data_IF_452062120258
#
_entry.id   IF_452062120258
#
_cell.length_a   1.000
_cell.length_b   1.000
_cell.length_c   1.000
_cell.angle_alpha   90.00
_cell.angle_beta   90.00
_cell.angle_gamma   90.00
#
_symmetry.space_group_name_H-M   'P 1'
#
loop_
_entity.id
_entity.type
_entity.pdbx_description
1 polymer ?
#
# COMPACT_ATOMS: atom_id res chain seq x y z
N UNK A 1 -29.91 -1.17 6.06
CA UNK A 1 -30.66 -2.62 5.81
C UNK A 1 -29.41 -3.97 5.54
N UNK A 2 -30.41 -5.14 6.46
CA UNK A 2 -29.37 -5.78 6.64
C UNK A 2 -28.95 -7.12 5.74
N UNK A 3 -28.44 -6.88 4.70
CA UNK A 3 -29.16 -7.28 3.43
C UNK A 3 -27.96 -7.86 2.55
N UNK A 4 -26.90 -9.19 2.29
CA UNK A 4 -26.29 -9.80 1.63
C UNK A 4 -26.54 -9.37 -0.04
N UNK A 5 -27.79 -8.96 -0.48
CA UNK A 5 -28.39 -8.27 -1.20
C UNK A 5 -27.18 -7.08 -1.92
N UNK A 6 -27.17 -6.45 -1.34
CA UNK A 6 -26.11 -5.19 -1.19
C UNK A 6 -24.63 -5.74 -1.91
N UNK A 7 -23.99 -6.82 -1.55
CA UNK A 7 -22.80 -6.81 -1.93
C UNK A 7 -23.00 -7.70 -3.37
N UNK A 8 -24.24 -8.66 -3.59
CA UNK A 8 -24.66 -8.78 -4.78
C UNK A 8 -24.68 -8.05 -5.86
N UNK A 9 -25.92 -6.55 -5.77
CA UNK A 9 -25.80 -5.78 -6.57
C UNK A 9 -24.37 -4.88 -6.64
N UNK A 10 -24.26 -4.92 -5.87
CA UNK A 10 -22.41 -3.92 -5.63
C UNK A 10 -21.66 -5.20 -7.09
N UNK A 11 -21.40 -6.54 -6.57
CA UNK A 11 -20.39 -7.14 -7.54
C UNK A 11 -21.56 -7.19 -8.61
N UNK A 12 -22.74 -6.92 -9.15
CA UNK A 12 -23.48 -7.33 -10.38
C UNK A 12 -22.81 -5.65 -11.17
N UNK A 13 -23.36 -4.18 -10.74
CA UNK A 13 -22.62 -3.26 -11.10
C UNK A 13 -21.10 -3.27 -11.69
N UNK A 14 -20.41 -3.59 -10.65
CA UNK A 14 -18.81 -3.58 -10.53
C UNK A 14 -18.66 -4.39 -12.29
N UNK A 15 -19.20 -5.83 -12.24
CA UNK A 15 -18.90 -6.56 -13.02
C UNK A 15 -19.18 -6.19 -14.66
N UNK A 16 -20.54 -5.40 -14.79
CA UNK A 16 -21.50 -4.62 -15.96
C UNK A 16 -20.55 -3.39 -16.34
N UNK A 17 -20.21 -2.99 -15.01
CA UNK A 17 -19.34 -1.35 -15.41
C UNK A 17 -17.81 -1.72 -16.33
N UNK A 18 -17.22 -2.79 -15.87
CA UNK A 18 -15.92 -3.22 -16.20
C UNK A 18 -15.99 -4.23 -17.66
N UNK A 19 -17.11 -4.69 -17.85
CA UNK A 19 -17.00 -5.58 -19.05
C UNK A 19 -17.63 -4.86 -19.92
N UNK A 20 -16.00 -4.53 -21.22
CA UNK A 20 -16.44 -3.78 -22.34
C UNK A 20 -17.62 -3.90 -23.32
N UNK A 21 -18.14 -5.34 -23.20
CA UNK A 21 -19.12 -5.62 -23.85
C UNK A 21 -20.76 -5.35 -23.80
N UNK A 22 -20.59 -4.91 -22.11
CA UNK A 22 -22.01 -4.52 -21.04
C UNK A 22 -22.12 -2.71 -21.49
N UNK A 23 -21.17 -2.03 -21.93
CA UNK A 23 -20.82 -0.20 -21.95
C UNK A 23 -20.08 -0.10 -22.88
N UNK A 24 -19.97 -0.80 -24.02
CA UNK A 24 -19.52 -0.37 -25.08
C UNK A 24 -20.76 0.09 -26.06
N UNK A 25 -21.03 1.11 -26.31
CA UNK A 25 -22.26 1.76 -27.14
C UNK A 25 -23.01 2.47 -26.35
N UNK A 26 -22.90 2.35 -25.07
CA UNK A 26 -23.78 3.42 -24.14
C UNK A 26 -22.54 4.32 -22.80
N UNK A 27 -22.45 5.19 -22.85
CA UNK A 27 -21.43 6.04 -22.10
C UNK A 27 -21.96 6.32 -21.13
N UNK A 28 -23.28 6.95 -21.18
CA UNK A 28 -24.25 7.16 -20.08
C UNK A 28 -24.46 6.05 -19.26
N UNK A 29 -25.04 4.93 -19.85
CA UNK A 29 -25.07 3.39 -18.98
C UNK A 29 -23.87 3.40 -18.13
N UNK A 30 -22.67 3.62 -18.59
CA UNK A 30 -21.70 3.21 -17.83
C UNK A 30 -21.49 4.61 -16.72
N UNK A 31 -21.39 6.14 -16.69
CA UNK A 31 -21.91 6.83 -16.14
C UNK A 31 -23.13 6.74 -15.51
N UNK A 32 -24.01 6.05 -15.79
CA UNK A 32 -25.47 5.96 -14.85
C UNK A 32 -25.07 4.81 -13.78
N UNK A 33 -24.09 3.84 -14.15
CA UNK A 33 -23.90 2.59 -13.07
C UNK A 33 -22.53 3.33 -12.32
N UNK A 34 -21.89 3.78 -12.28
CA UNK A 34 -20.23 4.68 -11.96
C UNK A 34 -21.40 5.92 -10.74
N UNK A 35 -22.37 6.60 -11.23
CA UNK A 35 -22.81 7.70 -10.30
C UNK A 35 -23.78 6.84 -9.14
N UNK A 36 -24.31 5.30 -9.28
CA UNK A 36 -24.88 4.42 -8.54
C UNK A 36 -23.74 4.23 -7.35
N UNK A 37 -22.47 3.41 -8.11
CA UNK A 37 -21.87 3.08 -7.35
C UNK A 37 -21.17 4.01 -6.54
N UNK A 38 -20.80 5.55 -6.98
CA UNK A 38 -20.48 6.63 -5.78
C UNK A 38 -21.63 6.52 -5.22
N UNK A 39 -22.66 7.43 -4.95
CA UNK A 39 -23.22 8.01 -4.25
C UNK A 39 -24.45 7.29 -3.46
N UNK A 40 -24.38 5.64 -4.03
CA UNK A 40 -26.12 5.11 -3.64
C UNK A 40 -24.76 4.03 -2.42
N UNK A 41 -23.73 3.42 -3.00
CA UNK A 41 -23.11 2.51 -2.49
C UNK A 41 -21.77 2.97 -1.58
N UNK A 42 -20.88 3.48 -2.12
CA UNK A 42 -19.53 4.17 -1.50
C UNK A 42 -19.84 5.49 -0.33
N UNK A 43 -20.69 6.03 -0.86
CA UNK A 43 -21.13 7.16 -0.18
C UNK A 43 -22.10 7.14 1.04
N UNK A 44 -22.76 5.97 0.86
CA UNK A 44 -23.89 5.33 1.83
C UNK A 44 -23.62 5.74 3.22
N UNK A 45 -24.44 6.05 3.96
CA UNK A 45 -23.69 5.77 5.41
C UNK A 45 -24.22 4.30 6.14
N UNK A 46 -24.99 3.85 5.76
CA UNK A 46 -25.11 2.67 5.99
C UNK A 46 -24.72 1.43 4.39
N UNK A 47 -23.92 0.16 5.49
CA UNK A 47 -23.53 -0.65 5.06
C UNK A 47 -23.37 -1.99 5.63
N UNK A 48 -23.04 -3.07 4.70
CA UNK A 48 -23.44 -4.73 5.17
C UNK A 48 -22.75 -4.71 6.14
N UNK A 49 -23.37 -5.30 7.20
CA UNK A 49 -22.62 -5.77 8.62
C UNK A 49 -22.95 -6.58 9.13
N UNK A 50 -24.64 -7.31 8.64
CA UNK A 50 -25.01 -8.30 9.26
C UNK A 50 -24.23 -9.15 9.09
N UNK A 51 -24.38 -10.49 10.48
CA UNK A 51 -23.79 -11.61 10.27
C UNK A 51 -23.94 -12.46 8.95
N UNK A 52 -24.91 -12.78 8.25
CA UNK A 52 -24.72 -13.30 6.99
C UNK A 52 -23.63 -13.13 6.12
N UNK A 53 -22.95 -11.56 6.07
CA UNK A 53 -21.71 -11.34 5.31
C UNK A 53 -20.78 -12.23 5.83
N UNK A 54 -20.09 -13.47 4.59
CA UNK A 54 -19.12 -13.81 4.65
C UNK A 54 -17.73 -13.22 4.43
N UNK A 55 -16.97 -13.82 5.43
CA UNK A 55 -15.71 -12.96 5.25
C UNK A 55 -15.08 -13.36 3.93
N UNK A 56 -15.24 -15.02 3.77
CA UNK A 56 -14.74 -15.31 2.32
C UNK A 56 -15.29 -14.60 0.92
N UNK A 57 -16.51 -14.03 1.05
CA UNK A 57 -17.04 -13.05 -0.01
C UNK A 57 -16.07 -12.12 -0.26
N UNK A 58 -15.61 -11.14 1.45
CA UNK A 58 -15.19 -9.78 0.99
C UNK A 58 -13.79 -10.14 0.58
N UNK A 59 -12.78 -11.49 0.92
CA UNK A 59 -11.95 -11.39 0.48
C UNK A 59 -11.81 -11.80 -1.15
N UNK A 60 -12.61 -12.24 -1.52
CA UNK A 60 -12.40 -12.94 -2.87
C UNK A 60 -13.07 -11.61 -3.96
N UNK A 61 -13.69 -10.92 -3.05
CA UNK A 61 -14.12 -9.40 -3.81
C UNK A 61 -13.07 -8.13 -3.61
N UNK A 62 -12.21 -8.09 -2.67
CA UNK A 62 -11.02 -7.62 -2.39
C UNK A 62 -9.47 -7.79 -3.23
N UNK A 63 -9.70 -9.67 -3.15
CA UNK A 63 -8.57 -9.70 -4.37
C UNK A 63 -8.76 -9.35 -5.85
N UNK A 64 -9.92 -9.48 -6.52
CA UNK A 64 -10.30 -9.04 -7.85
C UNK A 64 -10.21 -7.64 -7.88
N UNK A 65 -10.79 -6.77 -7.02
CA UNK A 65 -11.06 -5.30 -6.57
C UNK A 65 -9.16 -4.70 -7.28
N UNK A 66 -8.10 -5.79 -5.82
CA UNK A 66 -6.82 -5.24 -6.04
C UNK A 66 -6.14 -5.63 -7.53
N UNK A 67 -6.58 -6.71 -7.83
CA UNK A 67 -6.21 -7.20 -9.43
C UNK A 67 -6.49 -5.81 -10.43
N UNK A 68 -7.58 -5.68 -10.32
CA UNK A 68 -7.79 -4.92 -11.24
C UNK A 68 -7.33 -3.43 -10.97
N UNK A 69 -7.62 -3.07 -10.45
CA UNK A 69 -6.32 -1.75 -9.85
C UNK A 69 -5.33 -1.28 -10.39
N UNK A 70 -4.48 -2.68 -10.42
CA UNK A 70 -2.76 -3.03 -10.54
C UNK A 70 -2.93 -3.27 -12.21
N UNK A 71 -4.15 -3.65 -13.20
CA UNK A 71 -3.98 -3.84 -14.49
C UNK A 71 -3.70 -2.63 -14.89
N UNK A 72 -2.44 -3.24 -16.08
CA UNK A 72 -1.83 -2.13 -16.61
C UNK A 72 -2.76 -2.04 -18.17
N UNK A 73 -2.86 -0.99 -18.57
CA UNK A 73 -3.59 -0.13 -19.63
C UNK A 73 -2.55 -1.34 -20.72
N UNK A 74 -3.78 -1.32 -21.83
CA UNK A 74 -3.17 -2.54 -22.72
C UNK A 74 -3.82 -1.53 -23.83
N UNK A 75 -3.15 -0.54 -24.48
CA UNK A 75 -3.30 -0.27 -26.22
C UNK A 75 -3.77 -1.40 -26.62
N UNK A 76 -4.98 -1.26 -27.44
CA UNK A 76 -5.29 -2.05 -28.76
C UNK A 76 -4.10 -1.91 -29.86
N UNK A 77 -3.59 -2.83 -29.96
CA UNK A 77 -2.59 -2.72 -31.30
C UNK A 77 -3.99 -3.23 -32.14
N UNK A 78 -4.58 -2.02 -32.75
CA UNK A 78 -5.15 -2.36 -33.69
C UNK A 78 -4.29 -2.41 -34.97
N UNK A 79 -4.13 -2.97 -35.99
CA UNK A 79 -4.32 -2.42 -37.43
C UNK A 79 -4.95 -1.40 -38.01
N UNK A 80 -4.26 -0.35 -38.30
CA UNK A 80 -4.84 1.01 -38.63
C UNK A 80 -4.74 1.71 -37.41
N UNK A 81 -4.04 3.15 -37.21
CA UNK A 81 -4.38 3.82 -36.74
C UNK A 81 -5.42 4.15 -35.79
N UNK A 82 -6.30 3.84 -34.53
CA UNK A 82 -7.12 4.43 -33.88
C UNK A 82 -6.58 5.75 -33.35
N UNK A 83 -7.90 6.82 -33.70
CA UNK A 83 -8.13 8.23 -33.47
C UNK A 83 -7.83 8.81 -32.37
N UNK A 84 -7.17 9.61 -32.06
CA UNK A 84 -6.96 10.54 -31.20
C UNK A 84 -8.25 10.49 -30.02
N UNK A 85 -9.45 10.38 -30.50
CA UNK A 85 -10.61 10.00 -29.61
C UNK A 85 -10.70 9.04 -28.84
N UNK A 86 -10.89 7.69 -30.08
CA UNK A 86 -10.73 6.24 -29.49
C UNK A 86 -10.00 6.16 -28.40
N UNK A 87 -8.52 6.55 -28.55
CA UNK A 87 -7.33 6.55 -27.70
C UNK A 87 -7.85 7.06 -26.25
N UNK A 88 -8.25 8.32 -26.33
CA UNK A 88 -8.61 8.85 -24.97
C UNK A 88 -10.08 8.31 -24.33
N UNK A 89 -11.14 8.28 -25.20
CA UNK A 89 -11.60 7.52 -24.64
C UNK A 89 -11.68 6.13 -23.81
N UNK A 90 -10.73 5.41 -24.40
CA UNK A 90 -10.30 4.05 -23.86
C UNK A 90 -9.18 4.69 -22.43
N UNK A 91 -8.33 5.41 -22.48
CA UNK A 91 -7.69 5.51 -21.40
C UNK A 91 -8.42 6.48 -20.19
N UNK A 92 -9.85 7.01 -20.55
CA UNK A 92 -10.50 7.95 -19.76
C UNK A 92 -11.87 6.52 -18.93
N UNK A 93 -11.98 5.46 -19.88
CA UNK A 93 -12.46 4.33 -19.26
C UNK A 93 -11.33 3.58 -18.33
N UNK A 94 -10.52 3.23 -18.58
CA UNK A 94 -9.47 2.55 -17.65
C UNK A 94 -9.28 3.26 -16.62
N UNK A 95 -8.74 4.91 -16.51
CA UNK A 95 -8.69 5.65 -15.29
C UNK A 95 -10.08 5.49 -14.47
N UNK A 96 -11.62 5.38 -15.02
CA UNK A 96 -12.31 4.86 -14.22
C UNK A 96 -12.38 3.99 -13.75
N UNK A 97 -12.34 2.65 -14.40
CA UNK A 97 -12.61 1.02 -13.33
C UNK A 97 -11.16 1.52 -12.51
N UNK A 98 -10.02 1.92 -12.62
CA UNK A 98 -8.64 1.80 -11.79
C UNK A 98 -9.16 2.79 -10.08
N UNK A 99 -9.95 3.62 -10.78
CA UNK A 99 -11.07 4.60 -9.70
C UNK A 99 -11.88 3.48 -9.19
N UNK A 100 -12.50 3.11 -10.04
CA UNK A 100 -13.76 1.70 -8.87
C UNK A 100 -12.82 1.05 -8.23
N UNK A 101 -11.97 -0.21 -8.95
CA UNK A 101 -11.46 -0.74 -7.89
C UNK A 101 -11.03 -0.31 -6.78
N UNK A 102 -10.17 0.96 -6.90
CA UNK A 102 -9.55 1.84 -5.55
C UNK A 102 -10.80 2.00 -4.71
N UNK A 103 -11.99 2.37 -4.68
CA UNK A 103 -13.17 3.02 -3.96
C UNK A 103 -13.90 2.05 -3.62
N UNK A 104 -13.50 0.57 -4.52
CA UNK A 104 -14.56 -0.60 -3.94
C UNK A 104 -13.51 -1.56 -2.71
N UNK A 105 -12.24 -1.53 -2.94
CA UNK A 105 -11.33 -1.80 -2.18
C UNK A 105 -11.43 -1.03 -0.77
N UNK A 106 -11.28 0.21 -0.56
CA UNK A 106 -11.57 1.23 0.91
C UNK A 106 -12.84 0.37 0.77
N UNK A 107 -14.16 0.58 0.37
CA UNK A 107 -15.64 0.26 1.31
C UNK A 107 -15.53 -1.06 1.43
N UNK A 108 -14.85 -2.01 0.90
CA UNK A 108 -14.71 -3.58 1.26
C UNK A 108 -13.99 -3.46 2.33
N UNK A 109 -13.21 -2.96 2.91
CA UNK A 109 -12.01 -2.97 4.07
C UNK A 109 -12.99 -2.00 5.01
N UNK A 110 -13.86 -1.04 4.92
CA UNK A 110 -14.57 -0.35 5.56
C UNK A 110 -15.72 -1.42 6.21
N UNK A 111 -16.28 -2.50 5.68
CA UNK A 111 -17.07 -3.88 5.60
C UNK A 111 -16.24 -4.43 6.51
N UNK A 112 -14.87 -5.11 6.04
CA UNK A 112 -14.23 -5.89 7.04
C UNK A 112 -13.96 -5.50 8.68
N UNK A 113 -13.83 -4.00 8.75
CA UNK A 113 -13.39 -3.27 10.01
C UNK A 113 -14.67 -3.52 10.67
N UNK A 114 -15.92 -2.77 10.20
CA UNK A 114 -17.06 -3.06 11.01
C UNK A 114 -17.86 -3.99 11.40
N UNK A 115 -16.97 -5.63 10.52
CA UNK A 115 -17.78 -6.47 11.24
C UNK A 115 -17.32 -7.20 12.64
N UNK A 116 -15.67 -6.89 12.81
CA UNK A 116 -14.80 -6.91 13.97
C UNK A 116 -14.36 -8.46 13.83
N UNK A 117 -14.37 -9.10 12.97
CA UNK A 117 -13.50 -10.35 12.54
C UNK A 117 -12.50 -10.53 13.65
N UNK A 118 -12.20 -11.71 14.55
CA UNK A 118 -11.09 -12.23 14.77
C UNK A 118 -9.72 -11.55 14.12
N UNK A 119 -8.36 -11.65 14.66
CA UNK A 119 -7.27 -11.09 14.06
C UNK A 119 -6.94 -12.53 13.05
N UNK A 120 -6.90 -13.92 13.73
CA UNK A 120 -6.44 -14.88 13.07
C UNK A 120 -7.15 -15.31 11.75
N UNK A 121 -8.94 -14.85 11.78
CA UNK A 121 -9.16 -14.70 10.26
C UNK A 121 -8.96 -14.23 10.10
N UNK A 122 -8.28 -12.80 9.98
CA UNK A 122 -8.14 -11.75 8.75
C UNK A 122 -6.48 -11.88 8.13
N UNK A 123 -6.15 -12.96 8.69
CA UNK A 123 -4.69 -13.61 7.80
C UNK A 123 -4.56 -13.70 6.71
N UNK A 124 -6.00 -13.72 5.89
CA UNK A 124 -6.13 -14.23 4.68
C UNK A 124 -6.18 -12.61 3.85
N UNK A 125 -7.01 -11.88 4.53
CA UNK A 125 -7.04 -10.46 4.17
C UNK A 125 -5.21 -9.84 3.77
N UNK A 126 -4.48 -10.20 4.43
CA UNK A 126 -3.12 -9.96 4.93
C UNK A 126 -2.45 -10.65 3.88
N UNK A 127 -2.37 -11.97 3.47
CA UNK A 127 -2.34 -12.72 2.46
C UNK A 127 -2.40 -12.26 1.05
N UNK A 128 -3.86 -11.60 0.81
CA UNK A 128 -4.08 -10.67 -0.64
C UNK A 128 -3.33 -9.76 -0.30
N UNK A 129 -3.06 -8.77 0.48
CA UNK A 129 -2.22 -7.63 0.27
C UNK A 129 -0.89 -8.15 0.11
N UNK A 130 -0.40 -9.02 0.71
CA UNK A 130 1.15 -9.65 0.91
C UNK A 130 1.01 -9.90 -1.45
N UNK A 131 0.13 -10.79 -1.50
CA UNK A 131 0.68 -11.51 -2.88
C UNK A 131 0.39 -10.68 -3.92
N UNK A 132 -0.83 -9.67 -3.69
CA UNK A 132 -0.44 -8.60 -4.49
C UNK A 132 0.42 -7.13 -4.91
N UNK A 133 1.09 -7.08 -3.58
CA UNK A 133 2.14 -6.07 -3.19
C UNK A 133 3.51 -6.86 -4.31
N UNK A 134 3.29 -8.52 -4.10
CA UNK A 134 4.36 -8.88 -4.63
C UNK A 134 4.55 -8.84 -5.83
N UNK A 135 3.32 -8.38 -6.51
CA UNK A 135 3.15 -8.27 -7.90
C UNK A 135 3.44 -6.88 -8.12
N UNK A 136 2.91 -5.92 -7.63
CA UNK A 136 3.22 -4.31 -7.34
C UNK A 136 5.37 -4.49 -7.56
N UNK A 137 5.82 -4.83 -6.78
CA UNK A 137 7.50 -5.04 -6.33
C UNK A 137 8.14 -5.10 -7.72
N UNK A 138 7.46 -6.68 -7.90
CA UNK A 138 8.06 -7.52 -9.02
C UNK A 138 7.69 -6.71 -10.38
N UNK A 139 7.02 -5.70 -10.84
CA UNK A 139 6.26 -5.32 -12.11
C UNK A 139 6.34 -4.21 -12.45
N UNK A 140 6.97 -3.65 -13.60
CA UNK A 140 7.71 -2.72 -13.93
C UNK A 140 6.05 -1.97 -14.86
N UNK A 141 5.79 -3.19 -14.83
CA UNK A 141 4.18 -3.08 -15.79
C UNK A 141 2.80 -2.56 -14.90
N UNK A 142 2.98 -2.53 -13.71
CA UNK A 142 2.38 -2.25 -12.57
C UNK A 142 1.48 -0.55 -12.59
N UNK A 143 0.38 -0.56 -12.46
CA UNK A 143 -0.03 1.08 -12.75
C UNK A 143 -0.58 1.58 -11.67
N UNK A 144 -0.05 0.99 -10.19
CA UNK A 144 -1.19 1.24 -9.39
C UNK A 144 -0.32 2.23 -9.12
N UNK A 145 -0.89 3.47 -8.14
CA UNK A 145 -0.82 4.76 -7.37
C UNK A 145 0.13 4.72 -6.13
N UNK A 146 1.18 4.57 -5.97
CA UNK A 146 1.83 4.80 -4.45
C UNK A 146 0.59 5.30 -3.58
N UNK A 147 0.17 6.43 -3.92
CA UNK A 147 -0.39 7.34 -3.54
C UNK A 147 -2.01 6.38 -2.89
N UNK A 148 -2.47 5.39 -3.43
CA UNK A 148 -3.63 4.69 -2.94
C UNK A 148 -3.01 3.80 -1.68
N UNK A 149 -1.92 3.04 -2.15
CA UNK A 149 -1.44 2.53 -1.12
C UNK A 149 -0.57 3.17 0.18
N UNK A 150 -0.32 4.63 0.16
CA UNK A 150 -0.18 5.03 1.13
C UNK A 150 -1.83 6.08 1.71
N UNK A 151 -2.86 5.80 1.05
CA UNK A 151 -4.06 6.49 2.03
C UNK A 151 -4.42 4.96 2.43
N UNK A 152 -4.51 3.93 1.87
CA UNK A 152 -4.76 2.68 2.58
C UNK A 152 -3.89 2.11 3.47
N UNK A 153 -2.48 2.75 3.60
CA UNK A 153 -1.85 2.55 5.07
C UNK A 153 -2.49 4.06 6.13
N UNK A 154 -2.86 4.90 5.48
CA UNK A 154 -3.06 5.85 6.78
C UNK A 154 -4.76 5.42 7.44
N UNK A 155 -5.55 4.48 6.49
CA UNK A 155 -6.71 4.58 6.54
C UNK A 155 -7.37 2.99 7.49
N UNK A 156 -5.94 2.10 7.54
CA UNK A 156 -5.73 0.74 7.77
C UNK A 156 -5.08 0.48 8.89
N UNK A 157 -4.49 0.81 9.98
CA UNK A 157 -3.84 1.33 10.83
C UNK A 157 -3.41 -0.66 10.98
N UNK A 158 -4.09 -1.45 11.20
CA UNK A 158 -4.09 -2.99 11.20
C UNK A 158 -3.17 -3.55 10.15
N UNK A 159 -3.69 -3.31 8.98
CA UNK A 159 -2.97 -3.80 7.74
C UNK A 159 -1.73 -3.63 7.51
N UNK A 160 -1.66 -2.28 7.94
CA UNK A 160 0.14 -2.08 7.91
C UNK A 160 1.11 -2.41 8.92
N UNK A 161 0.52 -2.99 9.81
CA UNK A 161 1.27 -3.34 11.02
C UNK A 161 1.93 -4.70 10.49
N UNK A 162 0.68 -5.99 10.14
CA UNK A 162 0.86 -6.81 9.65
C UNK A 162 1.85 -6.90 8.28
N UNK A 163 1.63 -5.82 7.21
CA UNK A 163 2.57 -5.62 6.23
C UNK A 163 3.65 -5.22 6.75
N UNK A 164 4.05 -4.40 7.74
CA UNK A 164 5.48 -3.66 7.57
C UNK A 164 6.82 -4.64 7.78
N UNK A 165 6.88 -5.92 8.12
CA UNK A 165 7.84 -6.93 8.21
C UNK A 165 7.96 -7.14 6.82
N UNK A 166 6.92 -7.17 5.81
CA UNK A 166 7.04 -7.75 4.42
C UNK A 166 7.33 -6.64 3.29
N UNK A 167 6.79 -5.26 3.86
CA UNK A 167 7.69 -4.12 3.38
C UNK A 167 9.11 -4.23 3.32
N UNK A 168 9.73 -4.14 4.46
CA UNK A 168 10.88 -4.07 5.12
C UNK A 168 12.00 -5.24 3.55
N UNK A 169 11.67 -6.12 3.81
CA UNK A 169 12.11 -7.32 2.79
C UNK A 169 11.79 -7.06 1.75
N UNK A 170 10.21 -6.22 0.74
CA UNK A 170 10.59 -6.17 -0.29
C UNK A 170 11.08 -4.94 -1.03
N UNK A 171 11.75 -4.14 0.12
CA UNK A 171 12.05 -2.92 -0.16
C UNK A 171 13.67 -3.44 -0.47
N UNK A 172 14.30 -4.05 0.17
CA UNK A 172 15.58 -4.36 -0.36
C UNK A 172 15.65 -5.00 -1.22
N UNK A 173 14.51 -6.18 -1.57
CA UNK A 173 14.77 -7.05 -2.92
C UNK A 173 14.34 -6.78 -4.32
N UNK A 174 13.90 -5.14 -4.33
CA UNK A 174 12.82 -4.60 -4.88
C UNK A 174 13.65 -5.34 -7.17
N UNK A 175 12.97 -5.46 -7.86
CA UNK A 175 13.51 -5.87 -8.83
C UNK A 175 13.44 -4.42 -10.17
N UNK A 176 13.85 -3.52 -9.17
CA UNK A 176 14.26 -2.25 -9.85
C UNK A 176 14.33 -0.98 -8.87
N UNK A 177 15.68 0.01 -8.97
CA UNK A 177 16.09 1.01 -8.05
C UNK A 177 14.88 1.63 -8.44
N UNK A 178 14.02 2.49 -8.91
CA UNK A 178 12.87 3.06 -9.06
C UNK A 178 11.55 2.46 -7.93
N UNK A 179 11.66 1.03 -7.82
CA UNK A 179 10.53 0.37 -6.81
C UNK A 179 10.94 0.63 -5.65
N UNK A 180 12.22 0.24 -5.65
CA UNK A 180 13.00 0.36 -4.19
C UNK A 180 13.08 1.70 -3.58
N UNK A 181 13.41 2.30 -4.40
CA UNK A 181 13.22 3.91 -3.74
C UNK A 181 11.46 4.63 -3.73
N UNK A 182 10.41 4.15 -4.47
CA UNK A 182 9.22 4.42 -4.16
C UNK A 182 8.32 3.73 -3.43
N UNK A 183 9.37 2.66 -2.41
CA UNK A 183 8.64 1.44 -1.86
C UNK A 183 9.27 2.63 -0.46
N UNK A 184 10.47 3.33 -0.12
CA UNK A 184 10.59 3.58 1.03
C UNK A 184 9.90 4.13 1.45
N UNK A 185 9.57 5.23 0.67
CA UNK A 185 8.37 6.36 0.89
C UNK A 185 7.13 5.73 1.40
N UNK A 186 6.09 4.20 1.07
CA UNK A 186 5.45 3.63 1.47
C UNK A 186 6.09 2.86 2.77
N UNK A 187 7.16 2.64 3.31
CA UNK A 187 7.83 2.61 4.24
C UNK A 187 7.64 4.04 5.44
N UNK A 188 8.28 4.66 4.91
CA UNK A 188 8.09 5.82 5.87
C UNK A 188 6.84 6.34 6.16
N UNK A 189 5.85 6.23 5.58
CA UNK A 189 4.27 6.21 5.56
C UNK A 189 3.47 5.35 6.84
N UNK A 190 3.88 4.20 6.92
CA UNK A 190 3.97 2.79 7.73
C UNK A 190 4.40 3.70 8.99
N UNK A 191 5.89 4.13 9.28
CA UNK A 191 6.89 4.36 10.22
C UNK A 191 6.30 5.79 10.82
N UNK A 192 5.58 6.86 10.29
CA UNK A 192 5.07 8.22 10.58
C UNK A 192 3.82 8.13 11.93
N UNK A 193 3.18 6.41 12.21
CA UNK A 193 1.85 6.58 11.96
C UNK A 193 2.06 5.65 13.39
N UNK A 194 3.57 5.44 13.37
CA UNK A 194 3.54 4.68 15.12
C UNK A 194 4.08 6.02 15.77
N UNK A 195 4.58 6.66 15.81
CA UNK A 195 4.77 8.34 16.61
C UNK A 195 3.68 8.42 17.16
N UNK A 196 2.42 7.99 16.57
CA UNK A 196 0.76 8.30 17.37
C UNK A 196 0.84 8.80 19.21
N UNK A 197 1.12 9.19 19.49
CA UNK A 197 0.77 9.78 20.96
C UNK A 197 -0.27 9.59 21.33
N UNK A 198 -0.75 8.56 22.03
CA UNK A 198 -2.82 8.38 22.72
C UNK A 198 -2.31 8.88 24.03
N UNK A 199 -3.01 10.12 24.46
CA UNK A 199 -3.01 10.51 25.60
C UNK A 199 -2.46 10.01 26.91
N UNK A 200 -2.99 8.74 26.82
CA UNK A 200 -2.62 7.95 28.23
C UNK A 200 -1.38 7.42 27.92
N UNK A 201 -0.50 7.28 26.91
CA UNK A 201 0.69 6.65 27.08
C UNK A 201 1.33 5.07 26.46
N UNK A 202 -0.34 4.45 26.05
CA UNK A 202 -0.24 3.02 25.74
C UNK A 202 0.22 2.85 24.17
N UNK A 203 0.08 4.19 23.50
CA UNK A 203 0.25 3.83 21.98
C UNK A 203 1.39 3.82 21.99
N UNK A 204 2.39 4.30 22.61
CA UNK A 204 3.91 4.87 22.31
C UNK A 204 4.28 3.79 22.51
N UNK A 205 4.16 2.61 23.75
CA UNK A 205 5.30 1.55 24.09
C UNK A 205 4.66 0.29 23.33
N UNK A 206 3.12 0.15 22.73
CA UNK A 206 2.81 -0.60 21.22
C UNK A 206 3.41 -0.30 20.57
N UNK A 207 4.31 1.02 19.96
CA UNK A 207 4.58 1.41 18.80
C UNK A 207 6.34 0.99 18.98
N UNK A 208 6.34 1.33 20.50
CA UNK A 208 7.75 0.74 20.22
C UNK A 208 8.75 -0.60 20.59
N UNK A 209 7.42 -1.61 20.76
CA UNK A 209 7.35 -3.24 20.66
C UNK A 209 7.28 -3.33 19.16
N UNK A 210 6.71 -3.16 18.27
CA UNK A 210 6.33 -3.40 17.36
C UNK A 210 7.55 -2.72 16.36
N UNK A 211 8.51 -1.62 16.69
CA UNK A 211 9.49 -1.04 15.86
C UNK A 211 10.53 -1.76 16.08
N UNK A 212 10.63 -2.34 17.52
CA UNK A 212 11.92 -3.06 18.10
C UNK A 212 11.95 -4.49 17.45
N UNK A 213 10.81 -5.22 17.09
CA UNK A 213 10.76 -6.81 16.60
C UNK A 213 11.21 -6.48 15.35
N UNK A 214 11.32 -5.15 14.38
CA UNK A 214 11.36 -5.13 13.29
C UNK A 214 13.05 -4.72 12.80
N UNK A 215 14.25 -4.50 14.07
CA UNK A 215 15.23 -3.75 14.30
C UNK A 215 16.03 -4.31 13.42
N UNK A 216 16.09 -6.05 12.92
CA UNK A 216 17.13 -6.74 12.30
C UNK A 216 16.48 -6.26 11.04
N UNK A 217 15.35 -6.39 10.19
CA UNK A 217 15.21 -6.13 8.75
C UNK A 217 15.23 -4.79 8.80
N UNK A 218 15.26 -3.81 9.42
CA UNK A 218 15.47 -2.49 9.52
C UNK A 218 16.89 -2.15 9.40
N UNK A 219 17.69 -3.24 10.22
CA UNK A 219 19.37 -2.92 9.84
C UNK A 219 19.76 -3.66 8.44
N UNK A 220 19.23 -4.70 7.68
CA UNK A 220 19.39 -5.27 6.80
C UNK A 220 19.07 -4.59 5.40
N UNK A 221 18.05 -3.63 5.67
CA UNK A 221 17.09 -2.70 4.58
C UNK A 221 18.80 -1.42 4.31
N UNK A 222 18.84 -1.23 5.87
CA UNK A 222 20.07 0.02 5.92
C UNK A 222 21.03 -0.48 5.18
N UNK A 223 21.45 -1.97 5.09
CA UNK A 223 22.80 -2.57 4.78
C UNK A 223 22.69 -1.98 3.18
N UNK A 224 21.92 -3.11 2.80
CA UNK A 224 21.07 -3.18 1.34
C UNK A 224 21.49 -1.73 0.66
N UNK A 225 20.82 -0.94 0.95
CA UNK A 225 20.90 0.88 0.44
C UNK A 225 22.07 1.81 0.73
N UNK A 226 22.96 1.53 1.86
CA UNK A 226 24.08 2.11 1.82
C UNK A 226 25.32 1.26 0.69
N UNK A 227 25.35 0.28 1.10
CA UNK A 227 26.15 -0.83 0.08
C UNK A 227 26.00 -0.69 -1.55
N UNK A 228 24.33 -0.68 -2.08
CA UNK A 228 24.08 -0.51 -3.36
C UNK A 228 23.28 0.66 -3.38
N UNK A 229 23.68 1.79 -3.18
CA UNK A 229 23.41 3.03 -3.10
C UNK A 229 22.89 3.31 -4.99
N UNK A 230 21.85 3.74 -5.10
CA UNK A 230 21.50 4.38 -6.40
C UNK A 230 22.35 5.39 -7.47
N UNK A 231 22.40 4.97 -8.69
CA UNK A 231 22.93 5.61 -9.46
C UNK A 231 22.97 6.89 -9.63
N UNK A 232 21.27 6.94 -9.63
CA UNK A 232 20.97 8.63 -9.59
C UNK A 232 20.86 9.32 -8.43
N UNK A 233 21.50 10.47 -8.50
CA UNK A 233 21.89 11.50 -7.72
C UNK A 233 20.23 11.93 -7.30
N UNK A 234 19.22 12.25 -7.94
CA UNK A 234 18.08 12.26 -7.26
C UNK A 234 17.56 10.73 -6.24
N UNK A 235 17.83 9.67 -6.55
CA UNK A 235 17.29 8.86 -5.96
C UNK A 235 18.15 8.46 -4.63
N UNK A 236 19.53 8.49 -4.83
CA UNK A 236 20.39 8.77 -3.56
C UNK A 236 20.04 10.03 -2.21
N UNK A 237 19.43 10.84 -2.68
CA UNK A 237 18.86 12.02 -2.57
C UNK A 237 17.68 11.15 -1.04
N UNK A 238 16.61 10.70 -1.80
CA UNK A 238 15.49 10.11 -1.41
C UNK A 238 15.99 8.58 -0.76
N UNK A 239 16.86 8.43 -0.77
CA UNK A 239 17.75 6.74 0.24
C UNK A 239 18.05 7.91 1.03
N UNK A 240 19.05 8.88 1.52
CA UNK A 240 19.43 9.35 2.56
C UNK A 240 17.85 10.11 3.31
N UNK A 241 16.97 10.57 2.66
CA UNK A 241 15.63 10.86 3.35
C UNK A 241 15.29 10.23 3.59
N UNK A 242 15.24 8.62 3.35
CA UNK A 242 14.52 7.58 4.53
C UNK A 242 15.46 7.25 5.68
N UNK A 243 16.98 7.43 5.10
CA UNK A 243 17.63 6.75 6.19
C UNK A 243 17.55 8.02 7.57
N UNK A 244 17.41 9.15 6.86
CA UNK A 244 17.63 10.52 8.02
C UNK A 244 15.98 10.70 8.91
N UNK A 245 15.10 9.91 8.16
CA UNK A 245 13.82 10.04 8.86
C UNK A 245 13.41 8.31 9.69
N UNK A 246 14.17 7.36 9.21
CA UNK A 246 14.19 6.12 9.95
C UNK A 246 14.79 6.62 11.31
N UNK A 247 15.97 6.96 11.12
CA UNK A 247 16.52 7.78 12.57
C UNK A 247 16.17 8.05 13.59
N UNK A 248 15.17 8.97 13.26
CA UNK A 248 14.81 10.16 13.41
C UNK A 248 13.15 9.10 14.60
N UNK A 249 12.62 7.93 13.91
CA UNK A 249 11.75 7.33 14.58
C UNK A 249 12.46 6.37 15.33
N UNK A 250 13.72 5.74 15.60
CA UNK A 250 14.57 5.22 16.08
C UNK A 250 14.88 5.85 17.16
N UNK A 251 15.49 7.32 17.53
CA UNK A 251 15.58 8.21 18.36
C UNK A 251 14.39 8.16 19.30
N UNK A 252 13.22 8.44 18.60
CA UNK A 252 11.93 8.81 19.42
C UNK A 252 11.18 8.26 20.42
N UNK A 253 11.74 6.47 19.94
CA UNK A 253 11.45 5.29 21.00
C UNK A 253 12.36 4.78 21.50
N UNK A 254 14.14 5.73 21.59
CA UNK A 254 14.59 5.12 22.24
C UNK A 254 15.58 3.72 22.10
N UNK A 255 15.26 3.50 20.28
CA UNK A 255 15.92 2.36 20.15
C UNK A 255 17.06 2.41 19.28
N UNK A 256 17.65 3.27 19.36
CA UNK A 256 19.01 4.05 18.74
C UNK A 256 20.08 2.68 18.90
N UNK A 257 20.28 2.70 20.32
CA UNK A 257 21.39 1.65 21.00
C UNK A 257 20.99 0.14 20.21
N UNK A 258 19.90 -0.34 20.50
CA UNK A 258 19.54 -1.30 19.64
C UNK A 258 19.78 -1.71 18.44
N UNK A 259 19.63 -0.70 17.53
CA UNK A 259 19.80 -0.82 16.13
C UNK A 259 20.92 -0.43 15.69
N UNK A 260 21.95 0.27 16.46
CA UNK A 260 23.29 0.02 15.98
C UNK A 260 23.66 -0.38 16.70
N UNK A 261 23.57 -1.77 17.47
CA UNK A 261 24.21 -2.57 17.97
C UNK A 261 23.84 -4.22 17.18
N UNK A 262 22.77 -3.95 16.15
CA UNK A 262 22.39 -4.75 15.52
C UNK A 262 22.91 -4.80 14.07
N UNK A 263 23.84 -3.67 13.87
CA UNK A 263 24.13 -3.36 12.49
C UNK A 263 25.69 -4.25 12.56
N UNK A 264 25.76 -4.73 11.25
CA UNK A 264 27.35 -5.66 11.20
C UNK A 264 28.35 -4.17 11.17
N UNK A 265 29.41 -4.59 11.66
CA UNK A 265 30.48 -3.26 12.34
C UNK A 265 31.01 -3.10 10.80
N UNK A 266 31.09 -4.22 9.43
CA UNK A 266 30.75 -3.55 8.17
C UNK A 266 30.15 -2.19 7.34
N UNK A 267 28.90 -2.69 7.93
CA UNK A 267 27.84 -1.35 7.72
C UNK A 267 27.81 -0.21 8.37
N UNK A 268 28.35 -0.07 9.07
CA UNK A 268 28.58 0.98 9.90
C UNK A 268 30.06 2.13 9.27
N UNK A 269 31.16 1.10 8.52
CA UNK A 269 31.99 2.45 7.61
C UNK A 269 31.08 2.67 6.37
N UNK A 270 30.11 1.93 6.07
CA UNK A 270 29.28 2.12 4.92
C UNK A 270 28.35 3.24 5.14
N UNK A 271 27.76 3.47 6.23
CA UNK A 271 26.62 4.30 6.74
C UNK A 271 27.45 5.51 6.76
N UNK A 272 28.86 5.71 7.91
CA UNK A 272 29.60 7.07 7.87
C UNK A 272 30.04 7.10 5.96
N UNK A 273 30.34 6.71 5.56
CA UNK A 273 30.73 7.39 4.10
C UNK A 273 29.72 7.62 3.29
N UNK A 274 28.02 7.12 3.17
CA UNK A 274 26.70 7.42 1.92
C UNK A 274 26.12 8.03 3.04
N UNK A 275 26.20 8.03 4.20
CA UNK A 275 25.04 9.06 4.96
C UNK A 275 25.69 10.14 6.04
N UNK A 276 27.09 10.08 5.56
CA UNK A 276 27.95 11.08 6.37
C UNK A 276 26.97 11.53 8.00
N UNK A 277 26.99 12.71 7.93
CA UNK A 277 26.81 13.63 9.42
C UNK A 277 25.08 12.60 9.84
N UNK A 278 24.51 12.48 8.94
CA UNK A 278 22.99 11.66 9.52
C UNK A 278 23.09 11.12 10.42
N UNK A 279 24.50 9.70 10.17
CA UNK A 279 24.73 8.72 10.83
C UNK A 279 25.38 8.94 12.04
N UNK A 280 26.33 9.85 11.92
CA UNK A 280 27.45 10.29 12.90
C UNK A 280 26.73 10.91 14.15
N UNK A 281 24.99 11.67 13.89
CA UNK A 281 24.58 12.30 14.95
C UNK A 281 23.47 11.30 15.30
N UNK A 282 23.13 10.38 14.61
CA UNK A 282 22.58 8.53 15.49
C UNK A 282 23.64 8.57 16.20
N UNK A 283 24.72 7.67 16.16
CA UNK A 283 25.87 7.68 16.93
C UNK A 283 25.95 8.20 18.26
N UNK A 284 26.01 9.30 18.13
CA UNK A 284 26.23 10.17 19.03
C UNK A 284 25.20 10.00 20.04
N UNK A 285 23.62 9.86 19.91
CA UNK A 285 22.81 9.84 21.09
C UNK A 285 22.75 8.29 21.17
N UNK A 286 24.09 7.09 21.35
CA UNK A 286 24.18 6.32 22.14
C UNK A 286 25.13 6.61 23.26
N UNK A 287 26.04 7.44 23.20
CA UNK A 287 26.82 8.23 24.32
C UNK A 287 25.81 9.03 25.48
#
# INVERSE_FOLDING_TARGET
>A
MSKPQVLKVFSNLVQAFVNPHTTEGSEQLGQRIWGILQKKIFKAKDYPRGGDVQLSLLESLLEENLKLASKPFKKKKSANNPSKIKQSASWNRHKMITSLAQNSTFWILKIIDARNFPVPELQRVVDIFKGFLTIYFNSKKSQMKPDFLKELFRRRPWIRHHLLGFFLEKCGSAKSEFRQVESLDLVIEILKSLISVKPDGSGQEASKKILKSHIPKLCHLVQQLVTDMPEKQSRRVDVRKFCGKLFQFLTTHNLTTSFLRTLEPEVHASCESQLGELFLTLKKQQQ
#
